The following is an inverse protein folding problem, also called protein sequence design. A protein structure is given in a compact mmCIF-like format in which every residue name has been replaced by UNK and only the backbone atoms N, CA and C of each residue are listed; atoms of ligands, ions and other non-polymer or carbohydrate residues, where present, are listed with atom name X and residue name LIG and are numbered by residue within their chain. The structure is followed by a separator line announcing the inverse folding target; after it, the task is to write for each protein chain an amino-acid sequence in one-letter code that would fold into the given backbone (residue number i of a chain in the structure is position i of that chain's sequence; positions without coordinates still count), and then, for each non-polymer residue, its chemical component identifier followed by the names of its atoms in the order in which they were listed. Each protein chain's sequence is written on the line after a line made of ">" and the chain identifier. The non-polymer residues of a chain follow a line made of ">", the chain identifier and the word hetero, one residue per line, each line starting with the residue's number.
data_IF_809136303811
#
_entry.id   IF_809136303811
#
_cell.length_a   1.000
_cell.length_b   1.000
_cell.length_c   1.000
_cell.angle_alpha   90.00
_cell.angle_beta   90.00
_cell.angle_gamma   90.00
#
_symmetry.space_group_name_H-M   'P 1'
#
loop_
_entity.id
_entity.type
_entity.pdbx_description
1 polymer ?
#
# COMPACT_ATOMS: atom_id res chain seq x y z
N UNK A 1 -18.58 -8.81 13.55
CA UNK A 1 -18.91 -9.98 13.35
C UNK A 1 -17.00 -10.62 13.38
N UNK A 2 -17.13 -11.20 14.37
CA UNK A 2 -15.35 -11.07 14.59
C UNK A 2 -15.26 -12.55 13.15
N UNK A 3 -14.05 -12.72 12.65
CA UNK A 3 -13.92 -13.73 12.04
C UNK A 3 -12.70 -14.55 12.54
N UNK A 4 -13.23 -16.07 13.24
CA UNK A 4 -12.76 -16.87 13.99
C UNK A 4 -12.22 -17.94 12.95
N UNK A 5 -10.98 -18.22 12.79
CA UNK A 5 -10.26 -19.05 11.54
C UNK A 5 -9.40 -20.14 13.07
N UNK A 6 -10.34 -20.85 12.96
CA UNK A 6 -10.04 -22.45 13.80
C UNK A 6 -8.84 -22.85 13.08
N UNK A 7 -7.68 -23.26 14.00
CA UNK A 7 -6.64 -23.78 13.43
C UNK A 7 -6.47 -24.83 14.12
N UNK A 8 -6.61 -26.17 14.04
CA UNK A 8 -7.10 -27.46 14.42
C UNK A 8 -5.01 -28.04 14.59
N UNK A 9 -4.23 -27.79 15.59
CA UNK A 9 -3.66 -28.40 16.26
C UNK A 9 -3.98 -29.79 17.18
N UNK A 10 -3.82 -30.80 16.93
CA UNK A 10 -4.29 -32.08 17.74
C UNK A 10 -4.28 -31.38 19.24
N UNK A 11 -5.86 -32.17 19.84
CA UNK A 11 -6.29 -32.10 21.38
C UNK A 11 -6.71 -30.90 21.57
N UNK A 12 -6.09 -29.89 21.38
CA UNK A 12 -6.57 -28.89 22.05
C UNK A 12 -7.44 -27.59 21.57
N UNK A 13 -8.50 -27.69 21.35
CA UNK A 13 -9.61 -26.65 21.01
C UNK A 13 -9.04 -25.20 21.71
N UNK A 14 -7.55 -24.28 21.16
CA UNK A 14 -7.61 -22.94 21.87
C UNK A 14 -8.26 -21.86 20.77
N UNK A 15 -8.98 -21.46 21.13
CA UNK A 15 -9.42 -20.01 20.54
C UNK A 15 -8.10 -19.03 20.27
N UNK A 16 -7.67 -18.98 19.66
CA UNK A 16 -6.57 -18.03 19.10
C UNK A 16 -7.40 -16.56 19.08
N UNK A 17 -8.13 -16.02 19.65
CA UNK A 17 -8.18 -14.78 19.12
C UNK A 17 -7.37 -13.41 18.86
N UNK A 18 -7.39 -12.96 18.01
CA UNK A 18 -6.70 -12.03 17.24
C UNK A 18 -6.42 -10.76 18.38
N UNK A 19 -5.09 -10.55 19.02
CA UNK A 19 -5.66 -9.22 19.82
C UNK A 19 -6.00 -7.72 19.62
N UNK A 20 -6.84 -7.54 20.22
CA UNK A 20 -7.53 -5.95 19.77
C UNK A 20 -6.75 -5.29 19.20
N UNK A 21 -5.17 -4.96 19.97
CA UNK A 21 -4.67 -3.98 19.28
C UNK A 21 -4.13 -4.36 18.08
N UNK A 22 -3.48 -5.68 17.65
CA UNK A 22 -2.93 -6.18 16.50
C UNK A 22 -4.54 -5.88 15.21
N UNK A 23 -5.39 -6.42 15.84
CA UNK A 23 -6.72 -6.18 14.80
C UNK A 23 -7.03 -4.93 14.40
N UNK A 24 -6.56 -4.03 14.94
CA UNK A 24 -6.59 -2.32 14.97
C UNK A 24 -5.19 -2.29 13.82
N UNK A 25 -4.04 -2.63 14.11
CA UNK A 25 -3.11 -2.58 13.23
C UNK A 25 -3.03 -3.09 11.96
N UNK A 26 -3.57 -4.21 11.56
CA UNK A 26 -4.15 -4.86 10.77
C UNK A 26 -4.73 -3.72 9.86
N UNK A 27 -5.99 -3.32 10.31
CA UNK A 27 -6.99 -2.54 9.75
C UNK A 27 -6.70 -1.20 9.08
N UNK A 28 -5.71 -0.82 10.13
CA UNK A 28 -4.85 0.90 10.08
C UNK A 28 -4.13 0.88 8.63
N UNK A 29 -3.19 -0.49 8.65
CA UNK A 29 -2.48 -1.04 7.55
C UNK A 29 -3.31 -1.09 6.33
N UNK A 30 -4.32 -1.20 5.90
CA UNK A 30 -5.49 -1.73 4.86
C UNK A 30 -5.57 -0.51 4.55
N UNK A 31 -6.25 0.50 5.54
CA UNK A 31 -6.69 2.10 5.37
C UNK A 31 -5.48 2.81 4.51
N UNK A 32 -4.25 2.27 4.93
CA UNK A 32 -3.46 3.32 4.86
C UNK A 32 -2.63 2.84 3.33
N UNK A 33 -2.67 1.82 2.55
CA UNK A 33 -2.79 1.20 1.39
C UNK A 33 -4.00 1.74 0.88
N UNK A 34 -4.73 1.80 0.84
CA UNK A 34 -6.40 2.58 0.21
C UNK A 34 -6.07 3.98 0.20
N UNK A 35 -5.35 4.54 0.90
CA UNK A 35 -5.05 5.88 1.09
C UNK A 35 -3.80 6.19 0.29
N UNK A 36 -2.59 5.53 -0.25
CA UNK A 36 -1.78 5.36 -0.61
C UNK A 36 -2.07 4.96 -2.15
N UNK A 37 -3.00 4.41 -2.52
CA UNK A 37 -3.44 3.86 -4.20
C UNK A 37 -4.24 5.07 -4.72
N UNK A 38 -5.02 5.52 -3.90
CA UNK A 38 -6.29 6.41 -3.89
C UNK A 38 -4.99 8.23 -4.65
N UNK A 39 -4.19 8.30 -3.75
CA UNK A 39 -2.93 9.36 -4.06
C UNK A 39 -2.59 9.32 -5.22
N UNK A 40 -1.70 7.98 -5.26
CA UNK A 40 -0.76 7.26 -6.68
C UNK A 40 -1.92 7.63 -7.53
N UNK A 41 -2.58 7.26 -7.92
CA UNK A 41 -3.61 7.18 -9.24
C UNK A 41 -3.91 8.46 -9.54
N UNK A 42 -4.14 9.11 -8.69
CA UNK A 42 -4.25 11.02 -8.84
C UNK A 42 -3.18 11.74 -9.54
N UNK A 43 -2.22 11.04 -8.97
CA UNK A 43 -0.86 11.84 -9.40
C UNK A 43 0.01 11.01 -10.48
N UNK A 44 -0.30 9.97 -10.91
CA UNK A 44 -0.19 9.06 -11.74
C UNK A 44 -1.28 9.45 -13.51
N UNK A 45 -2.23 10.22 -12.81
CA UNK A 45 -3.13 10.29 -14.44
C UNK A 45 -2.47 11.54 -14.50
N UNK A 46 -2.55 12.93 -13.48
CA UNK A 46 -1.88 13.86 -14.05
C UNK A 46 -0.32 13.83 -14.72
N UNK A 47 0.61 13.18 -14.09
CA UNK A 47 1.68 13.00 -14.83
C UNK A 47 1.54 11.91 -16.27
N UNK A 48 0.61 11.23 -16.61
CA UNK A 48 0.52 10.78 -18.00
C UNK A 48 -0.23 12.36 -18.93
N UNK A 49 -1.56 12.78 -18.59
CA UNK A 49 -2.20 13.70 -19.13
C UNK A 49 -0.75 14.87 -19.31
N UNK A 50 0.33 15.12 -18.72
CA UNK A 50 1.50 15.85 -19.05
C UNK A 50 2.35 15.37 -19.49
N UNK A 51 2.16 13.75 -19.90
CA UNK A 51 3.15 13.01 -20.61
C UNK A 51 4.58 12.86 -20.31
N UNK A 52 4.29 13.10 -19.11
CA UNK A 52 5.92 13.04 -18.17
C UNK A 52 5.96 11.43 -18.04
N UNK A 53 7.11 11.13 -18.43
CA UNK A 53 7.52 9.57 -18.52
C UNK A 53 7.74 8.97 -17.75
N UNK A 54 7.56 8.31 -16.52
CA UNK A 54 8.04 7.67 -15.47
C UNK A 54 7.89 5.96 -15.62
N UNK A 55 8.96 6.01 -14.75
CA UNK A 55 9.29 4.35 -14.38
C UNK A 55 7.73 3.50 -14.07
N UNK A 56 7.07 2.97 -14.54
CA UNK A 56 5.72 2.23 -13.50
C UNK A 56 5.97 1.27 -12.43
N UNK A 57 7.14 0.94 -11.89
CA UNK A 57 7.59 1.04 -10.64
C UNK A 57 7.00 2.29 -9.82
N UNK A 58 6.95 3.32 -10.22
CA UNK A 58 6.90 4.64 -9.43
C UNK A 58 5.34 5.18 -9.58
N UNK A 59 4.47 4.54 -10.36
CA UNK A 59 3.04 5.18 -10.47
C UNK A 59 2.42 3.85 -10.39
N UNK A 60 0.94 4.13 -10.38
CA UNK A 60 -0.22 2.82 -10.36
C UNK A 60 0.09 1.73 -9.85
N UNK A 61 0.67 1.93 -8.54
CA UNK A 61 0.72 1.17 -7.50
C UNK A 61 1.72 -0.14 -7.48
N UNK A 62 2.82 0.85 -8.28
CA UNK A 62 4.06 0.36 -8.63
C UNK A 62 4.93 -0.08 -7.05
N UNK A 63 5.63 -1.01 -7.34
CA UNK A 63 6.33 -1.60 -6.17
C UNK A 63 7.44 -0.73 -5.34
N UNK A 64 7.78 0.16 -6.25
CA UNK A 64 8.49 1.41 -5.57
C UNK A 64 8.01 2.85 -4.61
N UNK A 65 6.28 2.88 -5.14
CA UNK A 65 5.46 3.75 -3.97
C UNK A 65 5.58 2.62 -2.62
N UNK A 66 6.16 1.55 -2.54
CA UNK A 66 5.70 1.36 -1.02
C UNK A 66 7.35 0.94 -0.76
N UNK A 67 8.15 -0.11 -1.23
CA UNK A 67 9.52 -0.25 -1.09
C UNK A 67 10.39 0.92 -1.15
N UNK A 68 10.25 1.95 -1.57
CA UNK A 68 11.32 2.93 -1.31
C UNK A 68 10.53 4.37 -2.13
N UNK A 69 9.80 4.92 -0.99
CA UNK A 69 8.83 6.14 -1.51
C UNK A 69 9.55 7.48 -1.78
N UNK A 70 10.51 7.53 -0.51
CA UNK A 70 11.68 8.60 -0.90
C UNK A 70 12.12 8.51 -2.16
N UNK A 71 13.04 7.43 -2.86
CA UNK A 71 13.66 7.57 -3.85
C UNK A 71 12.77 7.33 -5.30
N UNK A 72 11.02 7.01 -4.89
CA UNK A 72 10.49 7.06 -5.85
C UNK A 72 9.95 9.08 -6.38
N UNK A 73 9.63 9.05 -4.72
CA UNK A 73 8.98 10.26 -5.18
C UNK A 73 10.60 11.78 -5.97
N UNK A 74 11.56 10.87 -5.53
CA UNK A 74 12.84 12.14 -5.91
C UNK A 74 12.83 11.40 -7.29
N UNK A 75 12.48 10.83 -7.47
CA UNK A 75 12.77 10.16 -9.45
C UNK A 75 11.40 10.91 -10.00
N UNK A 76 10.27 10.48 -9.63
CA UNK A 76 9.34 11.37 -10.06
C UNK A 76 9.31 12.87 -10.24
N UNK A 77 9.76 13.37 -9.21
CA UNK A 77 10.27 15.11 -8.98
C UNK A 77 11.24 15.50 -10.15
N UNK A 78 12.50 14.79 -10.30
CA UNK A 78 13.27 14.94 -11.42
C UNK A 78 12.40 14.20 -12.90
N UNK A 79 11.86 14.12 -13.48
CA UNK A 79 11.06 13.75 -14.47
C UNK A 79 10.25 15.03 -14.99
N UNK A 80 9.63 15.44 -13.34
CA UNK A 80 8.87 16.67 -13.76
C UNK A 80 9.80 17.93 -14.16
N UNK A 81 10.93 18.03 -13.50
CA UNK A 81 11.72 19.27 -13.81
C UNK A 81 12.60 19.42 -14.97
N UNK A 82 12.86 17.88 -15.68
CA UNK A 82 13.01 17.95 -16.22
C UNK A 82 13.08 17.91 -17.84
N UNK A 83 11.25 18.08 -17.59
CA UNK A 83 10.14 18.09 -18.93
C UNK A 83 10.01 19.74 -19.43
#
# INVERSE_FOLDING_TARGET
>A
MVGRTEIRYAGVSKTMDIPKKIEKLINQRCRYAELVEKIDYELSIWLKKNRINVDEQDVFGGSEVYLNPIGSANRIRKEILEK
#
